data_IF_993401308873
#
_entry.id   IF_993401308873
#
_cell.length_a   1.000
_cell.length_b   1.000
_cell.length_c   1.000
_cell.angle_alpha   90.00
_cell.angle_beta   90.00
_cell.angle_gamma   90.00
#
_symmetry.space_group_name_H-M   'P 1'
#
loop_
_entity.id
_entity.type
_entity.pdbx_description
1 polymer ?
#
# COMPACT_ATOMS: atom_id res chain seq x y z
N UNK A 1 7.33 -1.45 13.38
CA UNK A 1 6.84 -0.88 11.68
C UNK A 1 5.10 -1.46 11.72
N UNK A 2 4.85 -0.83 11.13
CA UNK A 2 3.42 -0.96 10.53
C UNK A 2 3.08 -2.87 10.31
N UNK A 3 2.73 -3.33 10.93
CA UNK A 3 2.49 -4.79 10.38
C UNK A 3 1.12 -4.85 9.49
N UNK A 4 0.41 -3.74 9.07
CA UNK A 4 -0.85 -4.53 8.03
C UNK A 4 -0.35 -3.65 6.55
N UNK A 5 -0.20 -4.97 6.10
CA UNK A 5 0.31 -4.80 4.42
C UNK A 5 -0.61 -4.52 3.78
N UNK A 6 -1.91 -5.52 4.14
CA UNK A 6 -2.80 -5.77 2.94
C UNK A 6 -3.12 -4.82 1.93
N UNK A 7 -3.08 -3.19 2.01
CA UNK A 7 -3.69 -2.59 1.51
C UNK A 7 -2.55 -2.27 -0.39
N UNK A 8 -2.44 -0.90 -0.23
CA UNK A 8 -1.30 -0.56 -1.18
C UNK A 8 0.07 -0.96 -1.35
N UNK A 9 0.64 -0.90 0.66
CA UNK A 9 1.84 -1.81 0.48
C UNK A 9 1.86 -3.83 0.51
N UNK A 10 0.51 -4.09 -0.22
CA UNK A 10 0.56 -5.73 -0.94
C UNK A 10 1.07 -5.65 -1.56
N UNK A 11 1.61 -4.47 -2.76
CA UNK A 11 2.20 -5.11 -3.69
C UNK A 11 3.71 -5.10 -3.86
N UNK A 12 4.43 -4.36 -2.57
CA UNK A 12 5.69 -4.42 -2.46
C UNK A 12 6.73 -5.27 -1.79
N UNK A 13 6.16 -6.10 -1.42
CA UNK A 13 6.25 -7.57 -1.58
C UNK A 13 7.17 -7.66 0.25
N UNK A 14 7.19 -6.87 1.13
CA UNK A 14 7.47 -6.80 2.31
C UNK A 14 6.80 -7.93 3.08
N UNK A 15 7.86 -8.01 4.11
CA UNK A 15 7.61 -9.14 5.15
C UNK A 15 6.98 -7.94 6.68
N UNK A 16 5.77 -8.28 6.40
CA UNK A 16 4.67 -7.20 7.50
C UNK A 16 5.49 -7.12 8.74
N UNK A 17 5.98 -8.18 9.16
CA UNK A 17 6.98 -8.18 10.65
C UNK A 17 8.17 -8.20 10.73
N UNK A 18 8.82 -7.97 9.74
CA UNK A 18 10.28 -7.58 9.64
C UNK A 18 10.53 -6.60 7.87
N UNK A 19 10.27 -5.50 7.78
CA UNK A 19 10.41 -4.46 7.00
C UNK A 19 10.69 -3.34 7.47
N UNK A 20 11.90 -3.42 8.59
CA UNK A 20 12.49 -2.17 8.93
C UNK A 20 13.19 -1.65 8.16
N UNK A 21 14.28 -2.40 8.09
CA UNK A 21 15.09 -1.88 6.64
C UNK A 21 14.57 -2.21 5.66
N UNK A 22 15.53 -1.83 4.20
CA UNK A 22 15.21 -2.32 2.87
C UNK A 22 15.21 -3.59 2.92
N UNK A 23 14.08 -3.79 2.30
CA UNK A 23 13.84 -5.88 1.70
C UNK A 23 13.61 -4.94 0.27
N UNK A 24 13.93 -6.33 -0.62
CA UNK A 24 14.52 -6.14 -2.21
C UNK A 24 14.51 -4.90 -2.40
N UNK A 25 15.37 -4.28 -2.26
CA UNK A 25 15.78 -2.51 -2.55
C UNK A 25 14.57 -1.82 -2.43
N UNK A 26 13.27 -2.26 -1.48
CA UNK A 26 12.22 -1.28 -1.33
C UNK A 26 12.51 -1.03 -0.01
N UNK A 27 12.30 0.27 0.88
CA UNK A 27 12.05 0.65 2.07
C UNK A 27 10.75 1.75 2.43
N UNK A 28 9.76 0.97 3.13
CA UNK A 28 8.71 1.48 3.33
C UNK A 28 8.42 2.20 4.85
N UNK A 29 7.85 3.17 4.88
CA UNK A 29 7.31 4.23 6.07
C UNK A 29 6.09 3.97 6.00
N UNK A 30 4.61 3.28 6.21
CA UNK A 30 3.19 3.93 5.78
C UNK A 30 2.79 3.51 7.32
N UNK A 31 1.03 4.02 7.03
CA UNK A 31 0.26 3.77 8.57
C UNK A 31 -1.16 3.63 7.60
N UNK A 32 -1.98 2.38 8.07
CA UNK A 32 -3.34 2.08 7.66
C UNK A 32 -4.41 2.86 8.95
N UNK A 33 -5.60 2.79 8.23
CA UNK A 33 -6.79 3.25 8.33
C UNK A 33 -7.69 2.48 8.24
N UNK A 34 -8.99 1.46 9.39
CA UNK A 34 -9.57 0.28 8.79
C UNK A 34 -10.80 0.65 9.80
N UNK A 35 -12.04 0.77 8.95
CA UNK A 35 -13.32 1.14 9.79
C UNK A 35 -14.53 0.68 8.89
N UNK A 36 -15.57 0.51 9.18
CA UNK A 36 -16.73 0.02 8.73
C UNK A 36 -17.26 0.50 7.18
N UNK A 37 -16.96 0.45 5.94
CA UNK A 37 -16.64 0.68 4.83
C UNK A 37 -15.56 1.99 4.11
N UNK A 38 -14.07 1.91 5.24
CA UNK A 38 -13.26 2.53 5.04
C UNK A 38 -11.64 1.77 4.96
N UNK A 39 -10.91 2.23 3.71
CA UNK A 39 -9.54 1.42 4.13
C UNK A 39 -8.67 2.72 3.52
N UNK A 40 -7.74 2.97 4.38
CA UNK A 40 -6.34 4.00 3.82
C UNK A 40 -5.25 3.72 4.22
N UNK A 41 -4.72 3.63 3.31
CA UNK A 41 -2.82 3.85 3.17
C UNK A 41 -2.42 4.91 2.78
N UNK A 42 -1.28 5.32 3.95
CA UNK A 42 -0.47 6.28 3.70
C UNK A 42 0.77 6.36 4.09
N UNK A 43 1.75 6.54 2.96
CA UNK A 43 2.92 6.37 3.03
C UNK A 43 4.31 7.09 2.16
N UNK A 44 5.34 6.91 2.37
CA UNK A 44 6.57 6.89 1.68
C UNK A 44 7.20 5.46 1.53
N UNK A 45 7.37 5.20 0.11
CA UNK A 45 7.87 3.82 -0.41
C UNK A 45 9.44 4.68 -0.78
N UNK A 46 10.53 4.09 -0.53
CA UNK A 46 11.86 4.32 -1.33
C UNK A 46 12.40 3.14 -2.24
N UNK A 47 12.86 3.70 -3.39
CA UNK A 47 13.57 2.36 -4.38
C UNK A 47 15.17 2.64 -4.80
N UNK A 48 16.19 2.30 -5.42
CA UNK A 48 17.58 2.26 -5.43
C UNK A 48 17.31 3.79 -5.81
N UNK A 49 16.23 4.19 -6.75
CA UNK A 49 16.72 5.55 -7.38
C UNK A 49 15.53 6.51 -7.38
N UNK A 50 14.79 6.39 -6.94
CA UNK A 50 13.07 7.11 -6.30
C UNK A 50 12.87 6.92 -5.15
N UNK A 51 12.13 7.89 -4.73
CA UNK A 51 11.12 7.89 -3.16
C UNK A 51 9.87 8.50 -3.69
N UNK A 52 8.86 7.44 -3.17
CA UNK A 52 7.26 8.20 -3.91
C UNK A 52 6.36 8.25 -2.43
N UNK A 53 5.94 9.43 -2.35
CA UNK A 53 4.85 9.68 -1.32
C UNK A 53 3.59 9.34 -1.29
N UNK A 54 2.81 8.34 -0.72
CA UNK A 54 1.48 7.93 -1.44
C UNK A 54 0.29 8.43 -0.35
N UNK A 55 -0.97 8.51 -0.48
CA UNK A 55 -1.97 8.37 0.30
C UNK A 55 -3.18 8.08 -0.73
N UNK A 56 -4.08 7.16 -0.23
CA UNK A 56 -5.15 6.57 -0.85
C UNK A 56 -5.67 5.64 0.03
N UNK A 57 -7.37 6.50 -0.21
CA UNK A 57 -8.16 6.56 0.76
C UNK A 57 -9.42 5.85 -0.01
N UNK A 58 -10.02 5.06 0.36
CA UNK A 58 -11.49 4.25 -0.26
C UNK A 58 -12.44 4.47 0.64
N UNK A 59 -13.44 4.82 0.48
CA UNK A 59 -14.72 4.89 1.66
C UNK A 59 -15.85 4.60 0.22
N UNK A 60 -16.46 3.36 0.98
CA UNK A 60 -18.33 2.98 0.62
C UNK A 60 -19.20 2.87 1.94
N UNK A 61 -20.24 2.76 1.45
CA UNK A 61 -21.84 2.62 2.17
C UNK A 61 -21.65 0.95 3.02
N UNK A 62 -21.27 0.68 4.37
CA UNK A 62 -20.94 -0.10 4.74
C UNK A 62 -22.62 -1.09 4.34
N UNK A 63 -23.25 -0.44 4.95
CA UNK A 63 -25.19 -1.33 4.72
C UNK A 63 -25.49 -1.36 2.72
N UNK A 64 -24.53 -0.85 2.39
CA UNK A 64 -25.07 -1.15 0.99
C UNK A 64 -24.01 -2.62 0.20
N UNK A 65 -23.80 -2.89 1.19
CA UNK A 65 -22.94 -4.33 0.47
C UNK A 65 -21.35 -4.50 1.07
N UNK A 66 -20.67 -5.67 1.09
CA UNK A 66 -19.41 -5.53 1.42
C UNK A 66 -18.70 -5.52 0.07
N UNK A 67 -17.81 -4.28 0.12
CA UNK A 67 -16.55 -4.46 -1.24
C UNK A 67 -15.52 -4.07 -0.83
N UNK A 68 -15.01 -4.58 0.71
CA UNK A 68 -14.11 -5.04 0.59
C UNK A 68 -12.79 -5.43 -0.10
N UNK A 69 -13.34 -6.41 -0.98
CA UNK A 69 -12.23 -7.22 -1.61
C UNK A 69 -12.15 -6.62 -2.69
N UNK A 70 -13.03 -5.64 -3.79
CA UNK A 70 -13.04 -5.11 -4.33
C UNK A 70 -11.67 -3.44 -4.05
N UNK A 71 -11.99 -2.84 -3.22
CA UNK A 71 -11.17 -2.10 -2.61
C UNK A 71 -9.70 -2.38 -2.61
N UNK A 72 -9.57 -3.40 -1.32
CA UNK A 72 -8.30 -4.35 -1.82
C UNK A 72 -7.53 -4.55 -3.08
N UNK A 73 -8.18 -4.82 -3.88
CA UNK A 73 -8.00 -5.29 -5.38
C UNK A 73 -7.58 -3.87 -5.72
N UNK A 74 -8.40 -2.78 -5.99
CA UNK A 74 -7.82 -1.70 -6.68
C UNK A 74 -6.66 -1.17 -5.82
N UNK A 75 -6.91 -0.88 -4.55
CA UNK A 75 -5.61 -0.32 -3.54
C UNK A 75 -4.18 -1.51 -3.91
N UNK A 76 -4.17 -2.42 -4.23
CA UNK A 76 -3.29 -3.23 -4.22
C UNK A 76 -2.70 -2.79 -6.15
N UNK A 77 -3.60 -2.96 -7.05
CA UNK A 77 -3.13 -2.14 -8.32
C UNK A 77 -2.63 -0.71 -8.29
N UNK A 78 -3.33 0.08 -7.20
CA UNK A 78 -2.07 1.18 -6.88
C UNK A 78 -1.28 0.98 -6.76
N UNK A 79 -0.66 0.17 -5.93
CA UNK A 79 0.36 -0.16 -5.24
C UNK A 79 1.19 -0.85 -6.38
N UNK A 80 0.78 -1.51 -7.20
CA UNK A 80 1.53 -2.22 -8.36
C UNK A 80 2.11 -1.26 -9.26
N UNK A 81 1.27 0.21 -9.26
CA UNK A 81 1.56 1.43 -10.22
C UNK A 81 2.52 2.13 -9.71
N UNK A 82 2.66 2.57 -8.69
CA UNK A 82 3.64 2.86 -8.33
C UNK A 82 4.97 1.75 -7.81
N UNK A 83 4.72 0.87 -7.21
CA UNK A 83 5.90 -0.63 -7.36
C UNK A 83 6.81 0.04 -8.93
N UNK A 84 6.06 -0.29 -10.20
CA UNK A 84 6.28 -0.05 -11.17
C UNK A 84 7.17 1.66 -11.93
N UNK A 85 7.00 2.69 -10.45
CA UNK A 85 7.66 4.15 -10.89
C UNK A 85 9.04 4.08 -9.97
N UNK A 86 9.04 2.81 -8.84
CA UNK A 86 10.04 2.80 -8.21
C UNK A 86 10.95 1.72 -8.97
N UNK A 87 11.15 1.55 -10.21
CA UNK A 87 12.08 0.51 -10.87
C UNK A 87 11.85 1.75 -12.50
N UNK A 88 13.33 1.86 -12.71
CA UNK A 88 13.11 2.52 -14.15
C UNK A 88 11.93 2.17 -15.50
N UNK A 89 11.75 2.62 -16.23
CA UNK A 89 11.67 2.34 -17.08
C UNK A 89 12.55 2.25 -18.28
N UNK A 90 12.90 0.66 -18.79
CA UNK A 90 14.06 0.67 -19.69
C UNK A 90 13.88 1.33 -20.83
#
# INVERSE_FOLDING_TARGET
>A
VNTDLSMVASAFGLDPLAHREADRSVRLANKTGTDAGVRADVGVVGGPDAAIAYAVLAQWDPDGGDRRDDVLSAMAAIGQWVSGRLRRAD
#
